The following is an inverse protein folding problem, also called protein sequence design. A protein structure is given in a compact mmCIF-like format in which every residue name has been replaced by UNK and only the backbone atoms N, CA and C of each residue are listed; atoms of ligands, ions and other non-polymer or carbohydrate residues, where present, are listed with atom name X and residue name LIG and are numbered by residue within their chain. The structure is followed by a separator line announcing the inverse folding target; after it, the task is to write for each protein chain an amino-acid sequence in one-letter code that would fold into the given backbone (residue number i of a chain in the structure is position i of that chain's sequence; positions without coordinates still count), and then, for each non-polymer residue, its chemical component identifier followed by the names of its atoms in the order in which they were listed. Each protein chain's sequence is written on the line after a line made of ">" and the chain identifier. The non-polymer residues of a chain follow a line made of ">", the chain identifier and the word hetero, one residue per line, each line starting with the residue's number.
data_IF_679626697929
#
_entry.id   IF_679626697929
#
_cell.length_a   1.000
_cell.length_b   1.000
_cell.length_c   1.000
_cell.angle_alpha   90.00
_cell.angle_beta   90.00
_cell.angle_gamma   90.00
#
_symmetry.space_group_name_H-M   'P 1'
#
loop_
_entity.id
_entity.type
_entity.pdbx_description
1 polymer ?
#
# COMPACT_ATOMS: atom_id res chain seq x y z
N UNK A 1 -14.28 -22.70 1.61
CA UNK A 1 -14.23 -21.50 0.60
C UNK A 1 -13.19 -22.25 -0.56
N UNK A 2 -11.66 -22.86 0.46
CA UNK A 2 -10.71 -23.84 -0.32
C UNK A 2 -10.72 -24.85 -1.32
N UNK A 3 -11.89 -26.20 -0.40
CA UNK A 3 -12.37 -27.48 -0.79
C UNK A 3 -12.96 -26.97 -2.00
N UNK A 4 -13.73 -25.94 -2.50
CA UNK A 4 -14.81 -25.48 -3.21
C UNK A 4 -13.87 -25.19 -4.20
N UNK A 5 -12.95 -24.53 -3.80
CA UNK A 5 -11.95 -23.44 -5.41
C UNK A 5 -11.23 -24.70 -5.48
N UNK A 6 -10.79 -25.54 -4.98
CA UNK A 6 -9.90 -27.12 -5.68
C UNK A 6 -10.71 -27.86 -6.61
N UNK A 7 -11.95 -27.80 -6.31
CA UNK A 7 -12.84 -28.72 -7.22
C UNK A 7 -13.47 -27.65 -8.72
N UNK A 8 -13.37 -26.51 -7.70
CA UNK A 8 -13.54 -25.72 -9.39
C UNK A 8 -12.16 -25.48 -10.48
N UNK A 9 -11.17 -25.53 -9.98
CA UNK A 9 -10.08 -25.70 -10.53
C UNK A 9 -10.01 -26.85 -11.33
N UNK A 10 -10.17 -28.00 -11.22
CA UNK A 10 -10.81 -29.25 -11.89
C UNK A 10 -11.40 -29.24 -13.08
N UNK A 11 -12.40 -27.61 -12.88
CA UNK A 11 -12.75 -28.02 -14.15
C UNK A 11 -12.50 -26.68 -15.26
N UNK A 12 -11.78 -26.43 -15.13
CA UNK A 12 -10.71 -25.27 -16.05
C UNK A 12 -9.94 -26.17 -17.04
N UNK A 13 -9.87 -25.81 -18.24
CA UNK A 13 -9.00 -26.35 -19.27
C UNK A 13 -7.67 -25.61 -18.75
N UNK A 14 -6.68 -26.22 -19.40
CA UNK A 14 -5.36 -25.69 -19.07
C UNK A 14 -5.22 -24.59 -20.28
N UNK A 15 -5.16 -23.79 -19.72
CA UNK A 15 -4.90 -22.24 -20.92
C UNK A 15 -3.26 -22.20 -20.92
N UNK A 16 -2.51 -22.26 -20.39
CA UNK A 16 -0.80 -22.03 -20.57
C UNK A 16 -0.41 -22.62 -21.74
N UNK A 17 -0.36 -21.71 -22.62
CA UNK A 17 -0.17 -21.98 -24.36
C UNK A 17 1.33 -22.95 -24.62
N UNK A 18 2.30 -23.09 -23.35
CA UNK A 18 3.70 -23.34 -23.36
C UNK A 18 3.72 -24.18 -22.43
N UNK A 19 3.76 -25.31 -21.90
CA UNK A 19 3.77 -25.57 -20.31
C UNK A 19 5.29 -25.85 -20.26
N UNK A 20 5.97 -24.72 -19.24
CA UNK A 20 7.18 -24.67 -19.28
C UNK A 20 7.61 -25.86 -18.29
N UNK A 21 8.58 -26.31 -17.71
CA UNK A 21 9.09 -27.39 -16.91
C UNK A 21 9.64 -27.00 -15.79
N UNK A 22 8.39 -26.63 -14.90
CA UNK A 22 8.58 -26.00 -13.50
C UNK A 22 10.04 -26.39 -12.45
N UNK A 23 11.18 -26.64 -12.69
CA UNK A 23 12.23 -26.74 -11.83
C UNK A 23 12.09 -25.63 -10.60
N UNK A 24 12.32 -26.36 -9.48
CA UNK A 24 12.23 -25.39 -8.49
C UNK A 24 13.38 -24.51 -8.51
N UNK A 25 14.45 -24.62 -8.98
CA UNK A 25 15.69 -23.73 -9.30
C UNK A 25 15.42 -22.76 -10.13
N UNK A 26 14.74 -22.91 -11.48
CA UNK A 26 14.12 -22.01 -12.52
C UNK A 26 13.47 -20.79 -11.49
N UNK A 27 12.08 -21.60 -11.03
CA UNK A 27 11.41 -21.07 -10.03
C UNK A 27 12.08 -19.87 -9.10
N UNK A 28 13.11 -20.28 -8.39
CA UNK A 28 13.57 -19.23 -7.08
C UNK A 28 14.18 -18.20 -8.07
N UNK A 29 15.10 -18.42 -9.08
CA UNK A 29 16.23 -17.48 -9.74
C UNK A 29 14.69 -16.38 -10.71
N UNK A 30 14.12 -17.22 -11.24
CA UNK A 30 13.11 -15.75 -11.70
C UNK A 30 11.98 -15.14 -10.70
N UNK A 31 11.89 -15.70 -9.30
CA UNK A 31 11.69 -14.60 -8.10
C UNK A 31 12.76 -14.06 -8.11
N UNK A 32 14.00 -14.32 -7.37
CA UNK A 32 15.34 -13.36 -7.39
C UNK A 32 15.43 -12.17 -8.46
N UNK A 33 15.39 -12.43 -9.74
CA UNK A 33 15.54 -11.77 -10.69
C UNK A 33 14.16 -10.34 -10.76
N UNK A 34 13.30 -10.56 -10.42
CA UNK A 34 11.95 -9.59 -10.08
C UNK A 34 11.70 -8.65 -9.45
N UNK A 35 12.19 -9.70 -7.82
CA UNK A 35 12.46 -9.23 -6.53
C UNK A 35 14.16 -7.87 -6.81
N UNK A 36 14.79 -8.33 -7.91
CA UNK A 36 16.28 -7.09 -7.94
C UNK A 36 15.47 -6.27 -8.78
N UNK A 37 14.56 -6.18 -9.64
CA UNK A 37 13.91 -5.69 -10.75
C UNK A 37 13.34 -3.92 -9.85
N UNK A 38 14.03 -3.30 -10.17
CA UNK A 38 14.06 -1.79 -9.52
C UNK A 38 12.64 -1.46 -9.60
N UNK A 39 12.10 -0.98 -10.88
CA UNK A 39 10.95 -0.72 -10.92
C UNK A 39 9.71 -1.86 -10.32
N UNK A 40 10.08 -2.83 -10.37
CA UNK A 40 8.74 -3.50 -9.70
C UNK A 40 8.77 -3.60 -8.29
N UNK A 41 10.13 -3.49 -7.58
CA UNK A 41 10.05 -3.27 -6.11
C UNK A 41 9.64 -2.10 -5.48
N UNK A 42 9.57 -0.78 -6.43
CA UNK A 42 9.50 0.68 -5.68
C UNK A 42 7.96 0.60 -5.61
N UNK A 43 6.90 -0.26 -6.86
CA UNK A 43 5.63 0.23 -7.30
C UNK A 43 5.47 -1.04 -6.06
N UNK A 44 6.22 -2.35 -6.07
CA UNK A 44 5.70 -3.35 -4.89
C UNK A 44 5.60 -2.58 -3.57
N UNK A 45 6.66 -1.79 -3.32
CA UNK A 45 6.47 -0.72 -2.50
C UNK A 45 5.42 0.06 -1.87
N UNK A 46 5.30 0.61 -3.19
CA UNK A 46 3.81 1.36 -2.74
C UNK A 46 2.57 0.74 -2.40
N UNK A 47 2.21 -0.35 -3.23
CA UNK A 47 1.24 -1.51 -2.95
C UNK A 47 1.33 -1.93 -1.57
N UNK A 48 2.93 -2.33 -0.84
CA UNK A 48 2.92 -2.53 0.36
C UNK A 48 2.84 -1.21 1.55
N UNK A 49 2.54 0.13 0.66
CA UNK A 49 2.25 1.45 1.86
C UNK A 49 1.32 1.05 2.09
N UNK A 50 -0.22 0.79 1.09
CA UNK A 50 -1.43 0.26 1.71
C UNK A 50 -1.58 -0.99 2.88
N UNK A 51 -0.85 -1.64 2.89
CA UNK A 51 -0.59 -3.17 3.83
C UNK A 51 -0.61 -2.37 4.55
N UNK A 52 1.04 -2.00 4.78
CA UNK A 52 1.46 -1.04 6.49
C UNK A 52 0.68 -0.08 7.02
N UNK A 53 -0.25 0.92 6.27
CA UNK A 53 -1.48 1.63 6.58
C UNK A 53 -2.27 1.01 7.43
N UNK A 54 -2.74 0.12 7.03
CA UNK A 54 -3.90 -0.82 7.34
C UNK A 54 -3.75 -1.94 8.27
N UNK A 55 -2.25 -2.60 8.36
CA UNK A 55 -1.65 -3.39 9.55
C UNK A 55 -1.47 -2.47 10.79
N UNK A 56 -0.45 -1.60 10.36
CA UNK A 56 -0.26 -0.51 11.24
C UNK A 56 -1.83 0.18 12.14
N UNK A 57 -2.27 0.32 11.16
CA UNK A 57 -3.50 1.15 12.10
C UNK A 57 -4.26 -0.33 12.62
N UNK A 58 -4.31 -1.42 12.27
CA UNK A 58 -5.25 -2.34 12.87
C UNK A 58 -4.61 -2.61 14.40
N UNK A 59 -3.40 -2.69 14.52
CA UNK A 59 -2.36 -3.23 15.44
C UNK A 59 -2.44 -1.72 16.53
N UNK A 60 -2.46 -0.50 15.97
CA UNK A 60 -2.19 0.77 17.09
C UNK A 60 -3.67 1.46 17.20
N UNK A 61 -4.65 1.23 16.60
CA UNK A 61 -5.67 2.25 16.62
C UNK A 61 -6.32 1.86 17.90
N UNK A 62 -6.35 0.52 18.26
CA UNK A 62 -7.44 0.14 19.62
C UNK A 62 -6.72 0.83 20.57
N UNK A 63 -5.56 1.15 20.45
CA UNK A 63 -4.77 1.57 22.19
C UNK A 63 -4.98 3.25 21.64
N UNK A 64 -5.07 3.48 21.07
CA UNK A 64 -4.74 4.87 20.58
C UNK A 64 -6.42 5.28 21.17
N UNK A 65 -7.18 4.78 20.60
CA UNK A 65 -8.81 5.45 20.89
C UNK A 65 -9.09 4.88 22.01
N UNK A 66 -8.66 3.86 22.98
CA UNK A 66 -9.02 4.03 24.85
C UNK A 66 -8.05 4.46 25.14
N UNK A 67 -6.47 4.56 25.17
CA UNK A 67 -5.78 5.21 25.92
C UNK A 67 -5.50 7.40 25.62
N UNK A 68 -5.55 7.60 24.49
CA UNK A 68 -5.67 9.01 23.80
C UNK A 68 -6.92 9.55 23.64
N UNK A 69 -7.75 8.35 22.92
CA UNK A 69 -9.39 9.24 22.94
C UNK A 69 -10.04 9.07 24.00
N UNK A 70 -9.88 8.29 25.33
CA UNK A 70 -10.89 7.45 26.00
C UNK A 70 -12.27 7.01 25.47
N UNK A 71 -12.28 6.42 24.24
CA UNK A 71 -13.11 5.34 23.96
C UNK A 71 -13.30 4.25 24.26
N UNK A 72 -14.72 4.11 24.46
CA UNK A 72 -15.18 2.49 25.02
C UNK A 72 -14.87 1.62 23.39
N UNK A 73 -15.02 0.19 23.59
CA UNK A 73 -14.96 -0.56 22.08
C UNK A 73 -15.99 -0.88 21.37
N UNK A 74 -17.06 -0.19 21.67
CA UNK A 74 -18.39 -0.26 21.00
C UNK A 74 -18.19 1.41 20.25
N UNK A 75 -18.11 2.64 20.60
CA UNK A 75 -17.66 3.37 20.53
C UNK A 75 -16.43 3.98 19.04
N UNK A 76 -15.24 3.20 19.53
CA UNK A 76 -14.45 2.59 18.57
C UNK A 76 -14.67 2.00 17.20
N UNK A 77 -15.74 0.78 17.64
CA UNK A 77 -16.30 0.28 15.97
C UNK A 77 -17.13 1.24 15.34
N UNK A 78 -18.22 2.49 16.08
CA UNK A 78 -18.86 2.90 15.56
C UNK A 78 -17.78 3.94 14.05
N UNK A 79 -16.81 4.60 15.25
CA UNK A 79 -16.07 5.45 14.06
C UNK A 79 -15.41 4.81 13.27
N UNK A 80 -14.93 3.21 13.21
CA UNK A 80 -13.90 2.64 12.35
C UNK A 80 -14.56 2.59 11.04
N UNK A 81 -15.83 2.21 10.85
CA UNK A 81 -17.14 2.77 9.94
C UNK A 81 -17.15 3.89 8.86
N UNK A 82 -16.17 4.97 9.95
CA UNK A 82 -16.13 6.35 8.89
C UNK A 82 -14.86 5.67 7.77
N UNK A 83 -13.99 4.84 8.18
CA UNK A 83 -12.86 4.56 7.80
C UNK A 83 -13.32 3.53 6.04
N UNK A 84 -14.00 2.38 6.51
CA UNK A 84 -15.12 1.57 5.25
C UNK A 84 -15.71 2.40 4.26
N UNK A 85 -16.09 3.79 4.99
CA UNK A 85 -16.95 4.82 4.02
C UNK A 85 -16.31 5.24 2.80
N UNK A 86 -14.97 5.48 3.78
CA UNK A 86 -13.98 6.62 3.14
C UNK A 86 -13.08 5.36 1.76
N UNK A 87 -12.65 4.22 2.38
CA UNK A 87 -12.79 3.19 1.40
C UNK A 87 -13.06 2.87 0.23
N UNK A 88 -14.85 2.58 0.34
CA UNK A 88 -16.02 2.83 -0.42
C UNK A 88 -15.57 3.73 -1.46
N UNK A 89 -16.00 4.76 -1.51
CA UNK A 89 -16.20 6.06 -1.66
C UNK A 89 -14.56 6.26 -2.49
N UNK A 90 -13.34 6.18 -1.87
CA UNK A 90 -11.84 5.95 -2.50
C UNK A 90 -12.28 5.14 -3.69
N UNK A 91 -12.51 3.93 -3.69
CA UNK A 91 -12.96 2.90 -4.90
C UNK A 91 -13.85 3.30 -6.15
N UNK A 92 -14.61 4.38 -5.42
CA UNK A 92 -15.47 4.69 -6.33
C UNK A 92 -14.85 5.98 -7.57
N UNK A 93 -14.42 6.55 -6.54
CA UNK A 93 -13.20 7.86 -7.23
C UNK A 93 -12.10 7.36 -8.14
N UNK A 94 -11.25 6.12 -7.82
CA UNK A 94 -10.20 5.60 -8.12
C UNK A 94 -11.01 4.81 -9.30
N UNK A 95 -11.82 4.50 -9.78
CA UNK A 95 -12.38 4.32 -11.46
C UNK A 95 -12.63 5.11 -11.93
N UNK A 96 -12.84 6.32 -11.38
CA UNK A 96 -12.71 7.39 -12.82
C UNK A 96 -11.74 8.25 -13.02
N UNK A 97 -10.54 8.38 -11.69
CA UNK A 97 -9.19 8.98 -12.22
C UNK A 97 -8.66 7.85 -12.98
N UNK A 98 -8.46 6.40 -12.67
CA UNK A 98 -7.55 5.92 -13.70
C UNK A 98 -8.34 6.14 -15.14
N UNK A 99 -9.12 6.53 -15.80
CA UNK A 99 -9.95 6.59 -16.62
C UNK A 99 -9.09 8.21 -17.45
N UNK A 100 -9.04 8.76 -16.66
CA UNK A 100 -8.50 10.45 -17.11
C UNK A 100 -7.01 11.05 -16.49
N UNK A 101 -6.30 10.07 -15.32
CA UNK A 101 -5.17 10.93 -15.38
C UNK A 101 -4.08 9.41 -15.15
N UNK A 102 -2.74 9.62 -15.62
CA UNK A 102 -2.07 8.73 -15.61
C UNK A 102 -1.50 8.37 -14.14
N UNK A 103 -1.60 6.80 -14.25
CA UNK A 103 -1.16 6.35 -13.09
C UNK A 103 -0.15 6.34 -11.83
N UNK A 104 0.32 7.17 -12.48
CA UNK A 104 1.83 7.69 -11.84
C UNK A 104 1.25 8.63 -10.79
N UNK A 105 1.03 9.61 -12.08
CA UNK A 105 0.10 10.90 -10.96
C UNK A 105 -1.03 10.72 -10.22
N UNK A 106 -1.95 9.92 -10.17
CA UNK A 106 -2.72 9.55 -8.80
C UNK A 106 -1.70 8.92 -7.79
N UNK A 107 -0.84 7.88 -8.30
CA UNK A 107 -0.23 7.51 -7.06
C UNK A 107 0.50 8.40 -6.40
N UNK A 108 1.49 9.70 -6.98
CA UNK A 108 2.32 10.39 -6.32
C UNK A 108 0.91 11.57 -5.41
N UNK A 109 0.26 11.78 -6.12
CA UNK A 109 -1.20 12.84 -5.53
C UNK A 109 -1.76 11.84 -4.58
N UNK A 110 -2.01 10.11 -4.73
CA UNK A 110 -2.35 9.88 -2.77
C UNK A 110 -1.45 9.59 -1.83
N UNK A 111 -0.19 9.09 -2.52
CA UNK A 111 0.62 9.02 -1.10
C UNK A 111 1.21 10.57 -0.49
N UNK A 112 1.08 11.75 -1.40
CA UNK A 112 1.23 12.85 -0.87
C UNK A 112 -0.02 13.48 -0.02
N UNK A 113 -0.96 13.24 -0.19
CA UNK A 113 -2.36 13.46 0.70
C UNK A 113 -2.02 12.26 2.10
N UNK A 114 -1.48 11.23 1.82
CA UNK A 114 -1.46 10.60 2.95
C UNK A 114 -0.15 11.17 4.02
N UNK A 115 1.29 11.15 3.52
CA UNK A 115 2.22 11.98 3.89
C UNK A 115 1.73 13.28 4.92
N UNK A 116 1.24 14.51 3.83
CA UNK A 116 0.18 15.52 4.53
C UNK A 116 -0.64 15.29 5.44
N UNK A 117 -1.77 14.44 5.60
CA UNK A 117 -2.17 13.82 6.51
C UNK A 117 -1.74 13.40 8.51
N UNK A 118 -1.16 12.56 7.73
CA UNK A 118 -0.12 12.37 9.16
C UNK A 118 0.88 12.93 9.72
N UNK A 119 1.08 14.18 8.40
CA UNK A 119 2.13 15.62 9.34
C UNK A 119 1.06 16.54 10.21
N UNK A 120 -0.05 16.19 9.13
CA UNK A 120 -1.34 17.21 10.29
C UNK A 120 -1.79 16.60 11.78
N UNK A 121 -1.84 15.16 11.32
CA UNK A 121 -2.08 14.43 12.74
C UNK A 121 -0.84 14.50 13.95
N UNK A 122 0.43 14.47 13.69
CA UNK A 122 1.54 14.72 14.33
C UNK A 122 1.17 15.91 14.72
N UNK A 123 0.65 17.20 13.97
CA UNK A 123 1.17 18.48 15.09
C UNK A 123 -0.01 18.43 15.46
N UNK A 124 -1.51 18.39 15.57
CA UNK A 124 -2.52 17.98 16.52
C UNK A 124 -1.87 16.99 17.58
N UNK A 125 -1.01 15.91 17.75
CA UNK A 125 -0.58 14.84 18.81
C UNK A 125 0.42 16.12 19.78
N UNK A 126 1.14 16.52 18.87
CA UNK A 126 2.34 17.62 19.64
C UNK A 126 1.67 18.74 20.21
N UNK A 127 0.41 19.74 19.78
CA UNK A 127 -0.35 20.44 20.57
C UNK A 127 -1.17 20.01 21.39
N UNK A 128 -1.53 18.44 21.54
CA UNK A 128 -2.65 18.22 22.58
C UNK A 128 -3.91 18.36 21.72
N UNK A 129 -4.24 18.64 20.47
CA UNK A 129 -5.71 18.95 19.81
C UNK A 129 -6.38 17.67 19.60
N UNK A 130 -5.57 16.36 19.55
CA UNK A 130 -6.04 15.28 18.56
C UNK A 130 -7.44 14.96 19.29
N UNK A 131 -8.66 15.28 18.38
CA UNK A 131 -9.90 14.90 18.51
C UNK A 131 -10.09 13.51 18.03
N UNK A 132 -10.87 12.67 18.13
CA UNK A 132 -11.65 11.72 17.87
C UNK A 132 -12.14 11.99 16.33
N UNK A 133 -12.62 12.58 16.04
CA UNK A 133 -13.27 13.65 14.37
C UNK A 133 -11.65 13.80 13.91
N UNK A 134 -11.24 14.50 14.27
CA UNK A 134 -9.28 14.77 13.48
C UNK A 134 -8.55 13.02 13.21
N UNK A 135 -8.51 12.23 14.47
CA UNK A 135 -7.64 11.41 14.16
C UNK A 135 -8.43 10.54 13.28
N UNK A 136 -10.05 9.87 13.52
CA UNK A 136 -10.96 9.03 12.44
C UNK A 136 -10.93 9.56 11.13
N UNK A 137 -11.01 10.94 10.59
CA UNK A 137 -11.47 11.79 9.69
C UNK A 137 -9.78 11.47 8.72
N UNK A 138 -8.86 11.76 9.31
CA UNK A 138 -7.24 11.75 9.06
C UNK A 138 -7.31 10.16 8.58
N UNK A 139 -7.53 9.15 9.28
CA UNK A 139 -7.38 7.57 9.12
C UNK A 139 -8.52 7.16 7.91
N UNK A 140 -9.50 7.73 7.98
CA UNK A 140 -10.75 7.98 6.89
C UNK A 140 -10.24 8.52 5.01
N UNK A 141 -9.64 9.47 5.24
CA UNK A 141 -9.07 9.88 4.18
C UNK A 141 -8.11 8.75 3.25
N UNK A 142 -7.13 8.43 4.37
CA UNK A 142 -5.90 7.75 3.81
C UNK A 142 -6.65 6.62 3.35
N UNK A 143 -7.49 5.56 4.13
CA UNK A 143 -8.01 4.42 3.35
C UNK A 143 -8.87 5.08 1.89
N UNK A 144 -9.42 6.19 2.13
CA UNK A 144 -10.09 6.58 0.47
C UNK A 144 -8.64 6.66 -0.34
N UNK A 145 -8.00 7.51 0.07
CA UNK A 145 -7.03 7.44 -0.95
C UNK A 145 -5.99 6.32 -1.20
N UNK A 146 -5.35 5.42 -0.13
CA UNK A 146 -4.96 4.16 -0.67
C UNK A 146 -6.02 3.17 -1.52
N UNK A 147 -7.42 3.51 -1.56
CA UNK A 147 -8.02 2.55 -2.63
C UNK A 147 -7.36 3.06 -4.03
N UNK A 148 -6.91 4.54 -4.36
CA UNK A 148 -6.19 4.84 -5.37
C UNK A 148 -4.81 3.96 -5.83
N UNK A 149 -4.21 4.06 -4.84
CA UNK A 149 -2.85 3.33 -4.71
C UNK A 149 -2.70 2.05 -5.15
N UNK A 150 -3.17 0.71 -4.80
CA UNK A 150 -3.25 -0.47 -5.08
C UNK A 150 -3.83 -0.75 -6.11
N UNK A 151 -4.66 -0.13 -7.02
CA UNK A 151 -5.02 -0.49 -8.76
C UNK A 151 -3.49 0.22 -9.47
N UNK A 152 -3.58 1.49 -8.75
CA UNK A 152 -2.68 1.98 -9.96
C UNK A 152 -0.98 1.56 -9.60
N UNK A 153 -0.56 1.14 -8.46
CA UNK A 153 0.97 0.47 -8.32
C UNK A 153 1.26 -0.79 -8.56
N UNK A 154 -0.11 -1.72 -8.68
CA UNK A 154 -0.30 -3.04 -9.10
C UNK A 154 -0.38 -3.11 -10.49
N UNK A 155 -1.21 -2.18 -11.15
CA UNK A 155 -0.87 -2.22 -12.57
C UNK A 155 0.43 -2.08 -13.40
N UNK A 156 1.18 -1.51 -12.46
CA UNK A 156 2.62 -0.70 -13.03
C UNK A 156 3.59 -1.69 -12.58
N UNK A 157 3.55 -2.42 -11.23
CA UNK A 157 4.29 -3.55 -10.79
C UNK A 157 4.47 -4.76 -11.87
N UNK A 158 3.16 -5.34 -12.14
CA UNK A 158 2.78 -6.27 -13.17
C UNK A 158 3.24 -6.42 -14.43
N UNK A 159 3.32 -4.93 -14.84
CA UNK A 159 3.69 -4.50 -16.31
C UNK A 159 5.70 -4.81 -16.59
N UNK A 160 5.97 -4.09 -15.01
CA UNK A 160 7.59 -4.05 -15.03
C UNK A 160 8.74 -5.63 -15.52
N UNK A 161 7.70 -6.75 -15.57
CA UNK A 161 8.75 -7.75 -16.25
C UNK A 161 8.06 -8.56 -17.05
N UNK A 162 8.26 -9.50 -18.20
CA UNK A 162 7.66 -9.77 -18.85
C UNK A 162 7.01 -11.08 -18.38
N UNK A 163 6.97 -11.99 -16.99
CA UNK A 163 6.40 -12.99 -16.70
C UNK A 163 5.47 -12.22 -15.59
N UNK A 164 4.48 -11.78 -15.76
CA UNK A 164 3.56 -12.00 -15.02
C UNK A 164 3.19 -12.61 -13.75
N UNK A 165 3.34 -13.48 -13.88
CA UNK A 165 3.03 -14.56 -12.71
C UNK A 165 4.24 -14.13 -11.51
N UNK A 166 5.61 -14.56 -12.40
CA UNK A 166 6.59 -14.05 -11.80
C UNK A 166 6.58 -12.54 -10.87
N UNK A 167 5.81 -11.41 -11.36
CA UNK A 167 5.59 -9.93 -11.01
C UNK A 167 4.56 -10.15 -9.70
N UNK A 168 3.57 -10.91 -10.31
CA UNK A 168 2.61 -11.21 -9.12
C UNK A 168 2.68 -11.64 -7.87
N UNK A 169 3.95 -12.50 -8.19
CA UNK A 169 4.10 -13.34 -6.65
C UNK A 169 5.19 -12.59 -6.04
N UNK A 170 6.25 -11.75 -6.56
CA UNK A 170 7.39 -10.77 -5.92
C UNK A 170 6.40 -9.83 -5.29
N UNK A 171 5.51 -8.87 -6.33
CA UNK A 171 5.04 -8.12 -5.81
C UNK A 171 3.89 -8.35 -4.54
N UNK A 172 3.26 -9.60 -4.15
CA UNK A 172 2.94 -9.84 -2.67
C UNK A 172 3.74 -10.10 -1.24
N UNK A 173 4.94 -10.51 -2.05
CA UNK A 173 6.18 -10.83 -1.20
C UNK A 173 6.35 -9.37 -0.37
N UNK A 174 6.46 -8.52 -1.25
CA UNK A 174 7.12 -7.49 -1.11
C UNK A 174 6.16 -6.66 -0.39
N UNK A 175 4.97 -6.88 -0.77
CA UNK A 175 3.76 -6.22 0.17
C UNK A 175 3.46 -6.26 1.26
N UNK A 176 3.50 -7.85 1.60
CA UNK A 176 3.18 -8.76 2.62
C UNK A 176 4.49 -8.32 3.34
N UNK A 177 5.30 -8.31 2.84
CA UNK A 177 6.86 -8.13 3.66
C UNK A 177 7.12 -7.17 4.54
N UNK A 178 6.57 -6.11 3.38
CA UNK A 178 6.87 -4.42 4.42
C UNK A 178 6.01 -4.29 5.39
N UNK A 179 4.50 -4.94 5.33
CA UNK A 179 3.58 -5.04 6.49
C UNK A 179 4.07 -5.88 7.64
N UNK A 180 4.22 -6.86 7.74
CA UNK A 180 5.05 -7.61 8.38
C UNK A 180 6.03 -6.91 8.81
N UNK A 181 7.42 -6.36 8.19
CA UNK A 181 8.63 -5.57 8.99
C UNK A 181 7.91 -4.70 9.68
N UNK A 182 7.22 -3.76 9.00
CA UNK A 182 6.64 -2.18 9.50
C UNK A 182 5.82 -2.07 10.99
N UNK A 183 4.76 -3.35 10.98
CA UNK A 183 4.33 -3.42 11.91
C UNK A 183 5.52 -4.43 13.55
N UNK A 184 5.81 -5.24 12.91
CA UNK A 184 7.33 -5.72 13.58
C UNK A 184 7.95 -4.49 14.41
N UNK A 185 8.38 -3.57 12.93
CA UNK A 185 9.69 -1.82 14.06
C UNK A 185 8.57 -0.93 14.76
N UNK A 186 7.09 -1.05 14.38
CA UNK A 186 6.53 -0.29 15.48
C UNK A 186 6.21 -0.81 16.67
N UNK A 187 6.15 -1.95 16.92
CA UNK A 187 6.27 -2.94 17.95
C UNK A 187 7.40 -2.88 18.91
N UNK A 188 8.49 -2.76 18.27
CA UNK A 188 10.02 -2.38 19.18
C UNK A 188 9.98 -0.95 19.13
N UNK A 189 9.26 0.10 18.78
CA UNK A 189 9.83 1.24 18.68
C UNK A 189 9.39 1.44 20.57
N UNK A 190 10.22 2.68 21.38
CA UNK A 190 9.64 3.17 22.24
C UNK A 190 9.19 4.40 22.63
N UNK A 191 8.10 4.39 21.93
CA UNK A 191 6.89 5.07 21.64
C UNK A 191 5.61 4.49 22.07
N UNK A 192 5.01 5.94 22.63
CA UNK A 192 3.12 6.01 22.61
C UNK A 192 2.97 5.18 21.33
N UNK A 193 1.69 4.92 21.40
CA UNK A 193 1.11 3.76 20.11
C UNK A 193 0.74 4.61 18.92
N UNK A 194 0.86 6.05 18.73
CA UNK A 194 0.37 7.32 18.31
C UNK A 194 1.43 7.47 17.39
N UNK A 195 2.76 7.69 18.35
CA UNK A 195 3.77 7.94 17.33
C UNK A 195 4.35 7.25 16.79
N UNK A 196 4.17 5.53 17.12
CA UNK A 196 5.22 4.49 16.58
C UNK A 196 4.09 4.23 15.25
N UNK A 197 2.38 4.95 15.12
CA UNK A 197 1.96 4.69 13.94
C UNK A 197 2.16 5.52 12.89
N UNK A 198 1.93 6.77 13.49
CA UNK A 198 2.57 8.42 12.95
C UNK A 198 3.81 8.02 12.57
N UNK A 199 4.87 7.52 12.84
CA UNK A 199 6.27 7.74 12.22
C UNK A 199 6.60 6.36 11.16
N UNK A 200 6.35 5.21 11.56
CA UNK A 200 6.12 4.38 10.33
C UNK A 200 5.32 4.44 9.33
N UNK A 201 4.37 4.65 9.27
CA UNK A 201 3.35 5.06 7.75
C UNK A 201 4.24 6.13 7.44
N UNK A 202 4.49 7.32 7.80
CA UNK A 202 5.19 8.79 7.46
C UNK A 202 6.47 8.17 6.66
N UNK A 203 7.54 7.25 7.30
CA UNK A 203 8.85 7.48 6.78
C UNK A 203 8.18 6.19 5.37
N UNK A 204 7.71 4.95 5.72
CA UNK A 204 7.17 4.82 4.92
C UNK A 204 7.11 5.21 3.55
N UNK A 205 6.08 5.92 3.50
CA UNK A 205 5.18 6.76 2.78
C UNK A 205 6.45 7.59 1.55
N UNK A 206 7.28 8.34 2.16
CA UNK A 206 7.91 9.63 2.23
C UNK A 206 9.39 8.55 1.41
N UNK A 207 9.74 7.10 1.52
CA UNK A 207 10.04 6.54 1.46
C UNK A 207 9.91 5.84 -0.90
N UNK A 208 8.32 5.88 -0.28
CA UNK A 208 7.83 5.11 -1.64
C UNK A 208 7.83 6.54 -2.55
N UNK A 209 7.16 7.58 -1.98
CA UNK A 209 7.07 8.99 -2.68
C UNK A 209 8.96 9.49 -3.70
N UNK A 210 9.43 9.19 -3.09
CA UNK A 210 11.17 9.25 -3.35
C UNK A 210 11.59 8.37 -4.40
N UNK A 211 11.14 6.86 -4.30
CA UNK A 211 11.64 5.91 -5.18
C UNK A 211 10.55 6.46 -6.54
N UNK A 212 9.32 6.81 -6.26
CA UNK A 212 8.33 6.99 -7.77
C UNK A 212 8.78 8.01 -8.14
N UNK A 213 9.23 9.09 -7.77
CA UNK A 213 9.91 10.64 -8.22
C UNK A 213 11.18 10.39 -9.19
N UNK A 214 12.40 9.27 -8.37
CA UNK A 214 13.09 8.47 -8.90
C UNK A 214 13.03 8.12 -10.04
N UNK A 215 12.20 7.31 -10.45
CA UNK A 215 11.90 6.58 -11.39
C UNK A 215 11.80 7.68 -12.53
N UNK A 216 10.14 7.99 -12.18
CA UNK A 216 9.68 8.98 -12.98
C UNK A 216 10.52 10.68 -13.88
N UNK A 217 11.57 10.65 -13.29
CA UNK A 217 12.75 11.96 -13.24
C UNK A 217 13.37 10.97 -14.61
N UNK A 218 13.89 9.61 -14.28
CA UNK A 218 15.17 8.79 -15.18
C UNK A 218 13.94 8.69 -16.57
N UNK A 219 12.75 8.66 -16.42
CA UNK A 219 11.54 8.41 -17.46
C UNK A 219 11.84 9.41 -18.61
N UNK A 220 11.35 10.60 -17.96
CA UNK A 220 11.61 11.92 -18.61
C UNK A 220 13.13 12.41 -19.29
N UNK A 221 13.85 12.25 -18.54
CA UNK A 221 15.71 12.66 -19.31
C UNK A 221 15.73 11.61 -19.95
N UNK A 222 15.24 10.36 -20.56
CA UNK A 222 15.92 9.33 -21.22
C UNK A 222 14.96 10.03 -22.56
N UNK A 223 13.39 9.93 -22.48
CA UNK A 223 12.62 11.03 -23.04
C UNK A 223 13.55 11.98 -24.16
N UNK A 224 14.27 12.84 -23.49
CA UNK A 224 14.50 14.17 -23.74
C UNK A 224 15.57 13.78 -24.65
N UNK A 225 16.37 12.67 -24.16
CA UNK A 225 17.72 12.62 -25.20
C UNK A 225 17.24 11.83 -26.50
N UNK A 226 16.48 10.95 -26.70
CA UNK A 226 15.84 10.17 -27.62
C UNK A 226 15.30 11.61 -28.84
N UNK A 227 14.94 12.83 -28.22
CA UNK A 227 14.50 13.72 -29.13
C UNK A 227 15.75 14.76 -29.86
N UNK A 228 16.83 14.80 -28.95
CA UNK A 228 17.62 15.53 -29.80
C UNK A 228 18.62 15.05 -30.21
#
# INVERSE_FOLDING_TARGET
>A
HGVIMLGLTGLFDETLQKPVKASLVTIFKSYGEALCHKKLFIFAACVGLVSVFSYCFAAAAPFIAQNILHLNAADYGYWNILNMVGMFCGAIVASRLIKKYESVQILLAAITIIILGFIVMGLFSVTGTLTTIGFFGITAIAYFVSSWIFPTASHIASNAVDCKANASGAMNFINMGSAVLMVAIMGYLPFEALWGFIGVVLVFAVLCFIGVVTIFLKSNLKLEIYFQ
#
